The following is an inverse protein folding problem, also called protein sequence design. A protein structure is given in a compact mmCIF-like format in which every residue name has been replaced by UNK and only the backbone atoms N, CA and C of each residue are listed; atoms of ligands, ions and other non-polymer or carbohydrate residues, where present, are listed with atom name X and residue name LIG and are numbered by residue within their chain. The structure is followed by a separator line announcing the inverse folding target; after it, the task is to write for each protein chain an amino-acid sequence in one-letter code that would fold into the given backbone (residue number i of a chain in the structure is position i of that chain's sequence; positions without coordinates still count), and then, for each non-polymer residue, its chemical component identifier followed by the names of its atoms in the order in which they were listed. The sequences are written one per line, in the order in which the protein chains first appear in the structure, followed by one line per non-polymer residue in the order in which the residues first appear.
data_IF_932000639214
#
_entry.id   IF_932000639214
#
_cell.length_a   1.000
_cell.length_b   1.000
_cell.length_c   1.000
_cell.angle_alpha   90.00
_cell.angle_beta   90.00
_cell.angle_gamma   90.00
#
_symmetry.space_group_name_H-M   'P 1'
#
loop_
_entity.id
_entity.type
_entity.pdbx_description
1 polymer ?
#
# COMPACT_ATOMS: atom_id res chain seq x y z
N UNK A 1 24.59 1.93 -2.92
CA UNK A 1 22.95 2.74 -2.45
C UNK A 1 21.86 1.64 -2.36
N UNK A 2 22.15 0.16 -1.95
CA UNK A 2 21.20 -0.67 -1.71
C UNK A 2 19.84 -0.52 -0.94
N UNK A 3 19.97 0.56 -0.38
CA UNK A 3 18.18 1.68 0.34
C UNK A 3 17.58 2.22 -0.78
N UNK A 4 17.90 2.81 -1.46
CA UNK A 4 17.16 3.91 -2.41
C UNK A 4 16.01 2.64 -3.61
N UNK A 5 16.67 1.40 -4.05
CA UNK A 5 15.87 0.51 -4.50
C UNK A 5 14.50 0.24 -3.91
N UNK A 6 15.12 0.28 -2.23
CA UNK A 6 13.45 -0.36 -1.45
C UNK A 6 12.27 0.83 -1.62
N UNK A 7 12.59 2.27 -1.62
CA UNK A 7 11.48 3.09 -1.62
C UNK A 7 11.14 3.67 -3.50
N UNK A 8 11.75 2.44 -4.42
CA UNK A 8 11.30 2.96 -5.94
C UNK A 8 9.56 3.39 -5.91
N UNK A 9 9.00 2.43 -5.10
CA UNK A 9 7.61 2.94 -5.13
C UNK A 9 7.11 4.39 -4.74
N UNK A 10 7.64 4.77 -3.83
CA UNK A 10 7.48 6.90 -3.20
C UNK A 10 7.84 7.52 -4.52
N UNK A 11 9.11 7.30 -5.05
CA UNK A 11 9.57 8.13 -6.39
C UNK A 11 8.70 7.99 -7.24
N UNK A 12 8.15 6.32 -8.10
CA UNK A 12 6.95 6.61 -8.70
C UNK A 12 5.70 7.11 -8.28
N UNK A 13 4.89 7.14 -7.09
CA UNK A 13 4.23 7.83 -6.85
C UNK A 13 4.13 9.31 -7.07
N UNK A 14 5.23 9.71 -6.72
CA UNK A 14 5.57 11.20 -6.85
C UNK A 14 5.57 11.18 -8.09
N UNK A 15 5.84 10.64 -8.94
CA UNK A 15 6.14 10.91 -10.34
C UNK A 15 4.95 11.01 -10.64
N UNK A 16 3.96 9.97 -10.62
CA UNK A 16 2.79 10.12 -10.96
C UNK A 16 1.91 10.86 -10.67
N UNK A 17 2.01 11.21 -9.36
CA UNK A 17 0.94 12.57 -8.99
C UNK A 17 1.58 14.16 -10.12
N UNK A 18 2.75 14.17 -9.73
CA UNK A 18 2.90 15.23 -10.79
C UNK A 18 2.85 15.44 -12.14
N UNK A 19 2.50 14.13 -12.85
CA UNK A 19 2.50 13.91 -14.14
C UNK A 19 0.98 14.08 -14.69
N UNK A 20 -0.26 13.59 -13.61
CA UNK A 20 -1.61 13.43 -13.33
C UNK A 20 -1.83 14.65 -13.22
N UNK A 21 -0.90 15.77 -12.75
CA UNK A 21 -1.84 17.19 -12.57
C UNK A 21 -1.21 17.50 -14.16
N UNK A 22 -0.11 17.77 -14.83
CA UNK A 22 0.46 18.38 -15.95
C UNK A 22 -0.42 17.69 -17.00
N UNK A 23 -1.67 16.57 -16.85
CA UNK A 23 -1.98 15.81 -18.29
C UNK A 23 -1.05 15.57 -19.07
N UNK A 24 0.31 15.64 -19.23
CA UNK A 24 1.41 14.54 -19.99
C UNK A 24 1.19 13.74 -20.34
N UNK A 25 0.73 12.68 -19.30
CA UNK A 25 0.47 11.20 -19.59
C UNK A 25 -1.01 10.97 -20.12
N UNK A 26 -1.48 9.78 -21.22
CA UNK A 26 -2.31 9.43 -21.39
C UNK A 26 -3.01 8.62 -20.24
N UNK A 27 -4.70 8.30 -20.28
CA UNK A 27 -5.21 7.76 -19.67
C UNK A 27 -4.61 6.61 -18.76
N UNK A 28 -4.70 5.61 -19.80
CA UNK A 28 -4.00 4.07 -19.97
C UNK A 28 -3.06 4.17 -18.99
N UNK A 29 -1.84 4.54 -19.62
CA UNK A 29 -0.41 4.87 -18.79
C UNK A 29 -0.43 5.34 -17.62
N UNK A 30 -1.45 6.33 -16.80
CA UNK A 30 -1.08 6.76 -15.52
C UNK A 30 -1.98 5.33 -14.78
N UNK A 31 -3.24 4.96 -15.41
CA UNK A 31 -4.07 3.57 -14.93
C UNK A 31 -2.75 2.63 -14.61
N UNK A 32 -2.00 2.30 -15.42
CA UNK A 32 -1.31 1.35 -15.20
C UNK A 32 -0.22 1.72 -13.95
N UNK A 33 0.47 2.75 -14.26
CA UNK A 33 0.99 3.59 -12.78
C UNK A 33 0.46 3.37 -11.84
N UNK A 34 -0.58 3.79 -11.16
CA UNK A 34 -1.34 3.36 -10.27
C UNK A 34 -1.21 2.07 -9.94
N UNK A 35 -2.04 1.25 -10.77
CA UNK A 35 -1.87 -0.35 -10.29
C UNK A 35 -0.74 -0.86 -10.25
N UNK A 36 0.57 -0.22 -10.30
CA UNK A 36 1.93 -0.85 -9.89
C UNK A 36 2.28 -0.47 -8.94
N UNK A 37 2.08 0.96 -8.64
CA UNK A 37 2.50 1.61 -6.93
C UNK A 37 1.21 1.09 -5.63
N UNK A 38 0.28 0.93 -5.98
CA UNK A 38 -0.65 0.10 -5.22
C UNK A 38 -0.31 -1.17 -4.90
N UNK A 39 0.32 -2.52 -5.50
CA UNK A 39 0.52 -3.43 -5.62
C UNK A 39 1.99 -2.95 -5.16
N UNK A 40 2.75 -2.28 -5.26
CA UNK A 40 3.99 -2.03 -4.26
C UNK A 40 3.96 -1.62 -2.99
N UNK A 41 2.62 -0.78 -2.61
CA UNK A 41 2.72 -0.51 -0.87
C UNK A 41 1.87 -1.40 -0.52
N UNK A 42 1.18 -2.49 -1.05
CA UNK A 42 0.55 -3.91 -0.77
C UNK A 42 1.33 -4.96 -0.22
N UNK A 43 2.53 -4.90 -0.77
CA UNK A 43 3.16 -5.80 -1.08
C UNK A 43 4.92 -5.67 -0.40
N UNK A 44 5.44 -4.23 -0.96
CA UNK A 44 6.84 -4.50 -0.73
C UNK A 44 7.34 -3.25 0.10
N UNK A 45 6.58 -2.23 0.24
CA UNK A 45 6.50 -0.65 0.68
C UNK A 45 7.29 -1.62 2.37
N UNK A 46 8.85 -1.26 2.64
CA UNK A 46 9.52 -1.12 3.97
C UNK A 46 8.39 -0.44 5.16
N UNK A 47 7.35 -1.15 5.36
CA UNK A 47 6.77 -0.57 7.01
C UNK A 47 6.81 -1.67 8.18
N UNK A 48 6.18 -1.56 9.54
CA UNK A 48 6.31 -2.29 10.58
C UNK A 48 5.20 -3.70 10.53
N UNK A 49 5.35 -4.25 10.95
CA UNK A 49 4.23 -5.77 11.00
C UNK A 49 2.73 -4.99 11.35
N UNK A 50 2.48 -4.87 12.71
CA UNK A 50 1.74 -4.40 13.21
C UNK A 50 0.52 -5.54 13.64
N UNK A 51 0.69 -6.86 13.84
CA UNK A 51 0.27 -7.60 13.83
C UNK A 51 -0.30 -7.81 15.50
N UNK A 52 -1.41 -8.48 15.74
CA UNK A 52 -1.10 -7.94 17.32
C UNK A 52 -0.47 -9.89 18.18
N UNK A 53 0.51 -9.30 18.84
CA UNK A 53 1.04 -10.31 19.80
C UNK A 53 0.38 -11.21 20.66
N UNK A 54 0.37 -12.33 21.33
CA UNK A 54 -0.31 -12.66 22.69
C UNK A 54 -0.27 -11.93 23.77
N UNK A 55 0.51 -11.19 23.68
CA UNK A 55 0.31 -10.19 24.63
C UNK A 55 -0.61 -9.01 24.92
N UNK A 56 -1.56 -8.63 23.70
CA UNK A 56 -2.07 -7.72 23.08
C UNK A 56 -1.34 -6.26 22.33
N UNK A 57 0.07 -6.90 22.16
CA UNK A 57 0.77 -5.42 21.90
C UNK A 57 0.87 -5.59 20.21
N UNK A 58 1.38 -4.39 19.72
CA UNK A 58 1.04 -4.11 18.14
C UNK A 58 2.95 -5.10 18.24
N UNK A 59 3.11 -5.69 16.82
CA UNK A 59 4.37 -6.52 16.43
C UNK A 59 5.10 -5.34 15.73
N UNK A 60 6.34 -4.62 16.43
CA UNK A 60 7.04 -3.58 16.08
C UNK A 60 8.45 -3.88 14.86
N UNK A 61 8.23 -5.62 14.57
CA UNK A 61 9.10 -6.29 13.86
C UNK A 61 9.22 -5.57 12.06
N UNK A 62 9.61 -5.85 10.65
CA UNK A 62 10.00 -5.26 10.03
C UNK A 62 9.28 -5.80 9.01
N UNK A 63 8.21 -5.58 8.04
CA UNK A 63 7.42 -6.16 6.99
C UNK A 63 7.67 -5.56 5.26
N UNK A 64 7.84 -6.34 5.03
CA UNK A 64 7.51 -5.52 3.42
C UNK A 64 5.82 -5.92 2.68
N UNK A 65 5.38 -4.43 2.92
CA UNK A 65 3.86 -4.06 2.39
C UNK A 65 3.16 -4.11 3.39
N UNK A 66 2.04 -3.28 3.21
CA UNK A 66 0.48 -3.01 4.15
C UNK A 66 0.30 -4.97 4.46
N UNK A 67 -0.04 -5.39 3.18
CA UNK A 67 -1.04 -7.01 3.72
C UNK A 67 0.25 -8.19 3.87
N UNK A 68 1.50 -7.57 3.91
CA UNK A 68 2.80 -9.14 4.28
C UNK A 68 2.64 -8.55 6.02
N UNK A 69 2.99 -9.39 6.45
CA UNK A 69 3.90 -9.69 8.00
C UNK A 69 5.15 -9.91 7.61
N UNK A 70 5.51 -9.91 9.14
CA UNK A 70 7.00 -10.18 9.36
C UNK A 70 7.75 -11.49 8.86
N UNK A 71 8.94 -11.64 9.25
CA UNK A 71 9.37 -13.34 9.20
C UNK A 71 8.30 -14.68 9.83
N UNK A 72 7.81 -14.01 11.10
CA UNK A 72 6.96 -14.70 11.83
C UNK A 72 5.38 -15.15 10.80
N UNK A 73 5.27 -16.67 10.31
CA UNK A 73 4.43 -17.05 10.15
C UNK A 73 3.57 -17.20 10.44
N UNK A 74 3.27 -16.80 11.89
CA UNK A 74 1.90 -16.44 12.93
C UNK A 74 0.80 -14.91 12.41
N UNK A 75 1.92 -13.99 11.91
CA UNK A 75 1.32 -12.62 11.66
C UNK A 75 0.97 -12.44 10.47
N UNK A 76 1.94 -13.34 9.65
CA UNK A 76 1.42 -14.02 7.94
C UNK A 76 -0.22 -13.92 8.20
N UNK A 77 -0.24 -15.31 8.49
CA UNK A 77 -1.72 -15.74 8.78
C UNK A 77 -3.18 -14.86 9.01
N UNK A 78 -2.47 -13.67 10.27
CA UNK A 78 -3.03 -12.61 10.73
C UNK A 78 -3.94 -11.95 9.75
N UNK A 79 -2.74 -11.48 9.00
CA UNK A 79 -3.01 -10.78 8.05
C UNK A 79 -3.63 -11.04 6.73
N UNK A 80 -3.56 -12.12 6.39
CA UNK A 80 -4.17 -12.55 5.75
C UNK A 80 -6.11 -13.01 5.85
N UNK A 81 -6.01 -13.44 7.53
CA UNK A 81 -7.23 -13.68 7.76
C UNK A 81 -8.04 -11.86 7.87
N UNK A 82 -7.13 -11.16 8.26
CA UNK A 82 -8.19 -9.96 8.25
C UNK A 82 -8.02 -9.04 7.51
N UNK A 83 -7.42 -9.45 5.92
CA UNK A 83 -8.17 -8.87 4.76
C UNK A 83 -9.19 -10.15 4.16
N UNK A 84 -9.67 -11.55 4.58
CA UNK A 84 -10.67 -12.15 4.22
C UNK A 84 -11.76 -12.02 5.22
N UNK A 85 -11.59 -11.89 6.47
CA UNK A 85 -12.47 -11.97 7.43
C UNK A 85 -12.92 -10.81 7.75
N UNK A 86 -14.04 -10.16 7.74
CA UNK A 86 -14.90 -8.78 7.67
C UNK A 86 -14.95 -8.49 9.63
N UNK A 87 -15.19 -9.52 10.52
CA UNK A 87 -15.10 -9.25 11.50
C UNK A 87 -13.96 -8.87 11.96
N UNK A 88 -12.84 -8.87 11.54
CA UNK A 88 -11.26 -8.61 12.10
C UNK A 88 -10.90 -7.26 11.49
N UNK A 89 -11.57 -6.54 10.37
CA UNK A 89 -11.39 -5.36 10.42
C UNK A 89 -11.01 -4.68 10.85
N UNK A 90 -11.29 -4.52 12.50
CA UNK A 90 -11.36 -3.48 13.80
C UNK A 90 -10.07 -3.85 13.67
N UNK A 91 -9.28 -5.27 13.79
CA UNK A 91 -7.90 -5.19 14.12
C UNK A 91 -6.89 -4.83 13.22
N UNK A 92 -7.17 -4.97 12.26
CA UNK A 92 -6.77 -4.78 10.65
C UNK A 92 -6.56 -2.91 10.76
N UNK A 93 -7.55 -2.50 11.14
CA UNK A 93 -7.52 -0.90 11.25
C UNK A 93 -6.37 -0.06 12.29
N UNK A 94 -6.40 -1.23 12.92
CA UNK A 94 -5.72 -0.52 14.33
C UNK A 94 -4.40 -0.78 13.97
N UNK A 95 -4.17 -1.80 13.42
CA UNK A 95 -2.75 -1.94 12.76
C UNK A 95 -1.99 -1.14 11.44
N UNK A 96 -3.42 -0.57 10.87
CA UNK A 96 -3.05 0.40 9.67
C UNK A 96 -2.40 1.52 10.00
N UNK A 97 -2.87 2.24 11.04
CA UNK A 97 -2.32 3.70 11.81
C UNK A 97 -1.16 3.39 12.73
N UNK A 98 -0.74 1.93 12.89
CA UNK A 98 0.57 1.78 14.18
C UNK A 98 1.72 2.47 14.14
N UNK A 99 1.83 3.05 13.14
CA UNK A 99 3.50 3.65 13.30
C UNK A 99 3.36 4.43 11.47
N UNK A 100 4.08 5.90 11.97
CA UNK A 100 4.39 6.39 10.56
C UNK A 100 4.68 6.15 9.01
N UNK A 101 5.48 5.05 9.15
CA UNK A 101 5.79 4.41 7.99
C UNK A 101 4.42 3.63 7.39
N UNK A 102 3.30 3.32 8.69
CA UNK A 102 2.33 3.08 7.77
C UNK A 102 1.04 3.44 7.37
N UNK A 103 1.09 4.61 7.95
CA UNK A 103 0.43 5.53 8.00
C UNK A 103 0.32 6.39 6.42
N UNK A 104 1.77 6.34 6.18
CA UNK A 104 2.00 6.88 4.48
C UNK A 104 2.02 5.95 3.63
N UNK A 105 2.24 4.96 3.64
CA UNK A 105 2.04 3.67 2.68
C UNK A 105 0.47 3.36 2.99
N UNK A 106 -0.31 3.75 3.89
CA UNK A 106 -2.02 3.59 3.72
C UNK A 106 -2.48 4.69 3.03
N UNK A 107 -2.09 5.85 3.56
CA UNK A 107 -2.44 6.89 2.63
C UNK A 107 -1.98 7.20 0.91
N UNK A 108 -0.94 7.11 0.56
CA UNK A 108 -0.44 6.36 -0.73
C UNK A 108 -0.83 5.30 -1.16
N UNK A 109 -1.16 4.38 -0.68
CA UNK A 109 -2.53 3.15 -1.41
C UNK A 109 -3.55 4.07 -1.37
N UNK A 110 -4.28 4.51 -0.75
CA UNK A 110 -5.53 5.04 -0.99
C UNK A 110 -5.81 6.42 -2.11
N UNK A 111 -4.70 7.11 -1.99
CA UNK A 111 -4.52 7.95 -3.35
C UNK A 111 -4.03 7.09 -4.17
N UNK A 112 -3.61 6.23 -4.29
CA UNK A 112 -3.11 5.38 -5.65
C UNK A 112 -4.39 4.20 -6.56
N UNK A 113 -5.17 4.13 -5.42
CA UNK A 113 -6.33 3.14 -5.89
C UNK A 113 -7.14 4.29 -6.65
N UNK A 114 -7.71 5.76 -5.40
CA UNK A 114 -8.34 6.42 -6.05
C UNK A 114 -8.17 7.08 -7.40
N UNK A 115 -7.15 7.81 -7.64
CA UNK A 115 -6.24 7.98 -9.16
C UNK A 115 -6.31 7.07 -9.98
N UNK A 116 -6.37 5.59 -9.79
CA UNK A 116 -6.27 4.33 -10.35
C UNK A 116 -7.27 4.18 -11.38
N UNK A 117 -8.41 4.45 -10.73
CA UNK A 117 -10.02 4.22 -10.84
C UNK A 117 -10.62 5.50 -11.38
N UNK A 118 -10.03 6.63 -11.60
CA UNK A 118 -10.52 7.99 -11.93
C UNK A 118 -9.62 7.76 -13.16
N UNK A 119 -8.53 7.30 -13.75
CA UNK A 119 -7.55 7.19 -14.43
C UNK A 119 -8.12 5.99 -15.66
N UNK A 120 -8.70 4.71 -14.86
CA UNK A 120 -9.26 4.04 -15.97
C UNK A 120 -11.17 4.23 -16.26
N UNK A 121 -11.61 5.55 -15.41
CA UNK A 121 -12.71 5.81 -15.95
C UNK A 121 -12.56 6.81 -16.57
N UNK A 122 -11.33 7.43 -17.44
CA UNK A 122 -10.98 8.17 -18.10
C UNK A 122 -10.49 7.61 -19.56
N UNK A 123 -10.03 6.64 -19.17
CA UNK A 123 -9.49 5.79 -20.06
C UNK A 123 -10.58 5.38 -20.77
N UNK A 124 -11.77 4.79 -20.23
CA UNK A 124 -12.46 4.17 -20.68
C UNK A 124 -13.65 4.73 -21.59
N UNK A 125 -13.49 6.20 -21.00
CA UNK A 125 -14.65 7.48 -21.59
C UNK A 125 -13.89 8.09 -22.99
N UNK A 126 -12.58 7.37 -22.80
CA UNK A 126 -11.92 8.49 -24.29
C UNK A 126 -11.64 7.58 -25.06
N UNK A 127 -12.32 6.14 -24.69
CA UNK A 127 -12.29 4.83 -26.26
C UNK A 127 -13.12 5.05 -26.70
#
# INVERSE_FOLDING_TARGET
MKGLQRYWGYLLFFGLITTAWTWRLGPVVLGIGWTLVTAYFLFQAPVFCGAETRAGQLCRNNASGIMMGCSYRQHKWQKLKFAVVPRRWRELNKGLWASGGKILATLSTIVAILSGIISTILAVAAA
#
